data_IF_109989443021
#
_entry.id   IF_109989443021
#
_cell.length_a   1.000
_cell.length_b   1.000
_cell.length_c   1.000
_cell.angle_alpha   90.00
_cell.angle_beta   90.00
_cell.angle_gamma   90.00
#
_symmetry.space_group_name_H-M   'P 1'
#
loop_
_entity.id
_entity.type
_entity.pdbx_description
1 polymer ?
#
# COMPACT_ATOMS: atom_id res chain seq x y z
N UNK A 1 -14.13 -24.04 2.61
CA UNK A 1 -13.75 -23.01 1.67
C UNK A 1 -12.42 -23.69 1.03
N UNK A 2 -12.09 -23.49 -0.26
CA UNK A 2 -11.66 -24.31 -1.39
C UNK A 2 -10.54 -23.71 -1.24
N UNK A 3 -9.40 -23.99 -0.97
CA UNK A 3 -8.32 -23.19 -0.67
C UNK A 3 -7.84 -22.24 -1.57
N UNK A 4 -7.78 -22.65 -2.45
CA UNK A 4 -7.38 -21.33 -4.19
C UNK A 4 -8.43 -20.14 -3.88
N UNK A 5 -9.78 -20.77 -3.56
CA UNK A 5 -10.84 -19.83 -3.42
C UNK A 5 -10.32 -18.24 -1.97
N UNK A 6 -9.88 -19.11 -1.52
CA UNK A 6 -9.41 -18.09 0.17
C UNK A 6 -7.84 -17.41 -0.33
N UNK A 7 -7.18 -18.23 -1.00
CA UNK A 7 -5.92 -17.53 -1.80
C UNK A 7 -6.24 -16.05 -2.51
N UNK A 8 -6.97 -16.43 -3.43
CA UNK A 8 -7.68 -14.94 -4.52
C UNK A 8 -8.24 -14.06 -3.74
N UNK A 9 -9.17 -14.61 -2.73
CA UNK A 9 -9.61 -13.30 -1.68
C UNK A 9 -8.93 -12.42 -0.48
N UNK A 10 -7.72 -13.48 -0.02
CA UNK A 10 -6.67 -12.64 0.81
C UNK A 10 -6.05 -11.62 -0.13
N UNK A 11 -5.47 -12.31 -1.59
CA UNK A 11 -4.29 -11.54 -2.16
C UNK A 11 -5.01 -9.83 -2.43
N UNK A 12 -6.78 -10.17 -3.34
CA UNK A 12 -7.27 -9.10 -3.62
C UNK A 12 -7.73 -8.26 -2.17
N UNK A 13 -7.84 -8.70 -1.11
CA UNK A 13 -7.41 -7.58 0.21
C UNK A 13 -6.44 -7.09 0.35
N UNK A 14 -5.13 -7.57 0.24
CA UNK A 14 -3.78 -7.40 0.43
C UNK A 14 -3.96 -5.96 -0.45
N UNK A 15 -4.37 -6.46 -1.74
CA UNK A 15 -4.15 -5.09 -2.84
C UNK A 15 -4.70 -3.90 -2.49
N UNK A 16 -5.98 -3.93 -1.95
CA UNK A 16 -7.14 -2.70 -1.22
C UNK A 16 -6.68 -2.40 -0.21
N UNK A 17 -5.65 -2.96 0.37
CA UNK A 17 -5.52 -2.49 1.64
C UNK A 17 -4.07 -1.53 1.28
N UNK A 18 -3.14 -2.20 0.35
CA UNK A 18 -2.06 -1.25 0.37
C UNK A 18 -2.65 0.08 -0.59
N UNK A 19 -3.15 0.00 -1.87
CA UNK A 19 -4.24 1.03 -1.83
C UNK A 19 -4.82 2.25 -1.07
N UNK A 20 -5.19 1.76 0.01
CA UNK A 20 -6.13 2.26 1.15
C UNK A 20 -4.54 3.01 2.28
N UNK A 21 -4.05 2.17 2.54
CA UNK A 21 -2.72 2.54 3.33
C UNK A 21 -2.38 3.72 2.80
N UNK A 22 -1.69 4.14 1.03
CA UNK A 22 -1.17 5.13 0.35
C UNK A 22 -2.12 6.21 0.46
N UNK A 23 -3.42 5.83 0.23
CA UNK A 23 -4.21 6.84 -0.02
C UNK A 23 -4.70 7.86 1.40
N UNK A 24 -4.90 6.82 2.69
CA UNK A 24 -4.76 7.53 3.80
C UNK A 24 -3.27 8.82 4.02
N UNK A 25 -2.09 8.00 3.51
CA UNK A 25 -1.32 8.80 3.83
C UNK A 25 -0.80 10.14 2.98
N UNK A 26 -1.59 10.24 2.07
CA UNK A 26 -1.62 11.28 0.82
C UNK A 26 -2.41 11.96 1.26
N UNK A 27 -3.71 11.85 2.01
CA UNK A 27 -4.30 12.82 2.66
C UNK A 27 -3.85 13.20 4.19
N UNK A 28 -3.63 12.38 4.54
CA UNK A 28 -2.13 13.07 5.84
C UNK A 28 -1.44 13.85 6.00
N UNK A 29 -0.79 13.89 4.77
CA UNK A 29 0.09 14.86 4.23
C UNK A 29 -0.60 16.13 3.68
N UNK A 30 0.42 17.57 3.94
CA UNK A 30 0.16 18.65 3.44
C UNK A 30 0.44 18.93 1.84
N UNK A 31 0.83 17.68 1.23
CA UNK A 31 0.85 18.01 -0.09
C UNK A 31 1.12 16.65 -0.77
N UNK A 32 0.48 16.73 -1.66
CA UNK A 32 0.38 15.66 -2.84
C UNK A 32 1.68 14.97 -3.15
N UNK A 33 1.71 13.53 -2.58
CA UNK A 33 3.00 13.13 -3.07
C UNK A 33 3.08 12.22 -4.50
N UNK A 34 1.97 12.07 -5.69
CA UNK A 34 2.26 11.75 -7.09
C UNK A 34 2.32 13.16 -7.84
N UNK A 35 2.69 14.30 -7.18
CA UNK A 35 2.52 16.13 -7.64
C UNK A 35 4.42 16.14 -7.41
N UNK A 36 4.66 15.18 -6.14
CA UNK A 36 6.49 15.80 -5.97
C UNK A 36 6.99 14.18 -6.70
N UNK A 37 6.84 13.27 -6.87
CA UNK A 37 6.98 12.25 -7.33
C UNK A 37 7.43 12.70 -9.21
N UNK A 38 6.55 13.37 -9.32
CA UNK A 38 6.44 13.82 -11.27
C UNK A 38 7.27 14.81 -11.31
N UNK A 39 7.64 15.61 -10.20
CA UNK A 39 8.79 16.70 -10.42
C UNK A 39 10.26 16.28 -9.75
N UNK A 40 10.13 14.85 -9.82
CA UNK A 40 11.44 14.25 -10.08
C UNK A 40 12.00 14.36 -8.20
N UNK A 41 10.69 14.27 -7.17
CA UNK A 41 11.53 13.96 -5.62
C UNK A 41 11.67 12.89 -5.28
N UNK A 42 12.89 12.29 -5.73
CA UNK A 42 13.37 10.73 -5.21
C UNK A 42 12.67 10.65 -3.91
N UNK A 43 12.85 11.34 -2.85
CA UNK A 43 12.39 11.16 -1.24
C UNK A 43 10.75 10.80 -1.10
N UNK A 44 10.13 11.64 -1.68
CA UNK A 44 8.52 11.24 -2.08
C UNK A 44 8.55 9.68 -2.81
N UNK A 45 9.00 9.37 -3.16
CA UNK A 45 9.30 8.22 -3.95
C UNK A 45 9.53 6.97 -3.33
N UNK A 46 10.19 7.72 -2.22
CA UNK A 46 11.31 6.38 -1.28
C UNK A 46 9.81 6.12 -0.11
N UNK A 47 8.98 7.24 0.20
CA UNK A 47 7.91 7.16 1.11
C UNK A 47 6.97 6.20 0.42
N UNK A 48 6.33 6.58 -0.61
CA UNK A 48 5.66 6.04 -0.87
C UNK A 48 5.82 4.59 -1.24
N UNK A 49 7.35 3.61 -1.51
CA UNK A 49 7.55 2.82 -1.20
C UNK A 49 7.90 1.82 0.17
N UNK A 50 8.26 2.76 1.06
CA UNK A 50 7.96 1.93 2.29
C UNK A 50 6.63 2.23 2.72
N UNK A 51 5.57 3.03 2.78
CA UNK A 51 3.94 2.93 2.67
C UNK A 51 3.92 1.44 2.31
N UNK A 52 4.32 1.16 1.14
CA UNK A 52 3.69 -0.32 0.08
C UNK A 52 4.30 -1.69 0.90
N UNK A 53 5.47 -1.39 1.35
CA UNK A 53 6.43 -2.40 2.27
C UNK A 53 6.03 -2.31 3.78
N UNK A 54 5.63 -1.63 3.89
CA UNK A 54 5.10 -1.33 5.50
C UNK A 54 3.33 -2.29 5.58
N UNK A 55 2.69 -2.03 4.59
CA UNK A 55 1.39 -2.72 4.51
C UNK A 55 1.89 -4.05 4.12
N UNK A 56 2.28 -4.35 2.74
CA UNK A 56 2.46 -5.74 2.77
C UNK A 56 3.04 -6.52 3.85
N UNK A 57 3.75 -6.18 4.94
CA UNK A 57 4.33 -6.91 5.79
C UNK A 57 3.17 -6.74 7.19
N UNK A 58 2.47 -5.75 7.04
CA UNK A 58 0.52 -6.06 7.89
C UNK A 58 0.21 -7.13 7.80
N UNK A 59 -0.16 -6.93 6.13
CA UNK A 59 -1.72 -8.21 5.62
C UNK A 59 -0.36 -9.76 5.49
N UNK A 60 0.80 -9.82 5.43
CA UNK A 60 1.51 -11.23 5.59
C UNK A 60 1.48 -12.01 6.67
N UNK A 61 1.19 -11.05 8.09
CA UNK A 61 1.77 -10.94 9.49
C UNK A 61 0.40 -11.50 9.66
N UNK A 62 -0.70 -10.59 8.83
CA UNK A 62 -2.06 -10.99 9.47
C UNK A 62 -2.98 -12.41 8.59
N UNK A 63 -2.40 -12.61 7.51
CA UNK A 63 -2.61 -13.97 7.05
C UNK A 63 -2.69 -15.28 8.36
N UNK A 64 -3.35 -16.00 8.63
CA UNK A 64 -3.34 -17.07 8.93
C UNK A 64 -3.45 -18.95 7.77
#
# INVERSE_FOLDING_TARGET
MNPILSTIIYSIIGIVLCLLGYKIFDIATPFKLDDEIQKGNTAAGVVVSGIFIAVAIIVAASII
#
